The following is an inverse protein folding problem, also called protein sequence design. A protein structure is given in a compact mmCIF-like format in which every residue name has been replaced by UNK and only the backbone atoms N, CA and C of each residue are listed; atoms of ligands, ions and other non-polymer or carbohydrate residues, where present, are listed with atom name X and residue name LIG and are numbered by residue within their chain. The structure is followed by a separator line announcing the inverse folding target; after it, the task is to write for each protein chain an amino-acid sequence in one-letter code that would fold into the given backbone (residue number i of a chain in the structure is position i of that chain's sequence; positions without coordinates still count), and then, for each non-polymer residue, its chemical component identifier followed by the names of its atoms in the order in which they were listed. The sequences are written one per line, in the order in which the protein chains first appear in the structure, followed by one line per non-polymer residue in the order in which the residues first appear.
data_IF_924776754574
#
_entry.id   IF_924776754574
#
_cell.length_a   1.000
_cell.length_b   1.000
_cell.length_c   1.000
_cell.angle_alpha   90.00
_cell.angle_beta   90.00
_cell.angle_gamma   90.00
#
_symmetry.space_group_name_H-M   'P 1'
#
loop_
_entity.id
_entity.type
_entity.pdbx_description
1 polymer ?
#
# COMPACT_ATOMS: atom_id res chain seq x y z
N UNK A 1 -21.78 20.96 -10.93
CA UNK A 1 -22.02 19.68 -11.67
C UNK A 1 -21.00 19.35 -13.08
N UNK A 2 -20.14 18.99 -12.40
CA UNK A 2 -19.26 18.29 -14.14
C UNK A 2 -19.66 17.29 -14.40
N UNK A 3 -19.85 17.34 -15.56
CA UNK A 3 -20.18 15.79 -15.87
C UNK A 3 -18.37 15.27 -16.47
N UNK A 4 -18.07 13.94 -16.58
CA UNK A 4 -17.11 13.55 -16.74
C UNK A 4 -17.21 13.85 -18.68
N UNK A 5 -16.76 14.90 -19.22
CA UNK A 5 -17.16 15.07 -20.54
C UNK A 5 -16.46 16.45 -20.82
N UNK A 6 -15.49 17.23 -20.45
CA UNK A 6 -15.34 18.73 -20.59
C UNK A 6 -13.72 19.10 -20.05
N UNK A 7 -12.62 18.02 -20.10
CA UNK A 7 -11.21 18.51 -19.77
C UNK A 7 -10.90 18.45 -21.24
N UNK A 8 -10.07 19.67 -21.18
CA UNK A 8 -9.70 20.06 -22.58
C UNK A 8 -8.70 19.40 -22.87
N UNK A 9 -8.38 19.82 -24.54
CA UNK A 9 -7.90 18.76 -25.61
C UNK A 9 -6.53 18.89 -25.38
N UNK A 10 -5.71 18.58 -24.13
CA UNK A 10 -4.25 19.26 -24.33
C UNK A 10 -3.16 18.34 -23.74
N UNK A 11 -3.82 16.51 -22.94
CA UNK A 11 -3.48 15.58 -22.40
C UNK A 11 -3.20 14.56 -23.15
N UNK A 12 -3.31 15.28 -25.00
CA UNK A 12 -2.61 14.24 -25.58
C UNK A 12 -0.98 13.26 -25.36
N UNK A 13 -1.03 12.79 -24.36
CA UNK A 13 0.39 11.81 -23.96
C UNK A 13 0.46 11.21 -25.66
N UNK A 14 1.09 11.70 -26.45
CA UNK A 14 1.28 11.38 -27.67
C UNK A 14 1.01 9.52 -27.79
N UNK A 15 0.71 9.22 -28.73
CA UNK A 15 0.64 8.54 -29.45
C UNK A 15 0.67 6.64 -29.39
N UNK A 16 0.13 6.03 -28.58
CA UNK A 16 0.20 4.71 -27.94
C UNK A 16 -1.32 3.99 -28.55
N UNK A 17 -1.30 3.30 -29.48
CA UNK A 17 -2.58 2.54 -29.86
C UNK A 17 -2.75 1.65 -28.85
N UNK A 18 -1.49 1.20 -28.08
CA UNK A 18 -1.73 0.54 -26.64
C UNK A 18 -1.95 0.88 -25.69
N UNK A 19 -2.57 2.04 -25.58
CA UNK A 19 -3.14 2.66 -24.04
C UNK A 19 -4.58 3.09 -23.56
N UNK A 20 -4.99 2.76 -24.62
CA UNK A 20 -6.66 2.61 -24.86
C UNK A 20 -7.55 1.71 -23.95
N UNK A 21 -7.03 0.46 -23.85
CA UNK A 21 -7.75 -0.53 -22.65
C UNK A 21 -7.85 -0.48 -21.59
N UNK A 22 -6.68 0.48 -20.78
CA UNK A 22 -6.36 0.72 -19.15
C UNK A 22 -7.32 1.38 -18.46
N UNK A 23 -7.68 2.43 -19.26
CA UNK A 23 -8.44 3.34 -18.74
C UNK A 23 -10.18 2.95 -18.64
N UNK A 24 -10.10 2.41 -19.72
CA UNK A 24 -11.50 2.05 -19.22
C UNK A 24 -11.85 0.51 -18.30
N UNK A 25 -10.60 0.00 -17.87
CA UNK A 25 -11.49 -0.81 -17.06
C UNK A 25 -11.12 -0.39 -15.75
N UNK A 26 -10.57 0.60 -14.93
CA UNK A 26 -10.34 1.10 -13.91
C UNK A 26 -11.87 1.66 -13.21
N UNK A 27 -12.62 2.49 -14.20
CA UNK A 27 -13.91 3.16 -13.76
C UNK A 27 -14.96 1.91 -13.21
N UNK A 28 -14.29 0.60 -13.67
CA UNK A 28 -15.79 -0.29 -13.25
C UNK A 28 -15.24 -0.75 -11.54
N UNK A 29 -14.49 -0.37 -10.84
CA UNK A 29 -14.03 -0.43 -9.99
C UNK A 29 -14.21 0.38 -8.38
N UNK A 30 -14.97 0.31 -7.75
CA UNK A 30 -14.95 1.28 -6.34
C UNK A 30 -14.19 0.82 -5.57
N UNK A 31 -13.56 1.98 -5.73
CA UNK A 31 -12.10 2.46 -4.91
C UNK A 31 -12.17 3.54 -3.76
N UNK A 32 -11.35 3.82 -2.92
CA UNK A 32 -11.66 4.99 -2.14
C UNK A 32 -10.13 5.71 -2.55
N UNK A 33 -9.33 5.73 -3.48
CA UNK A 33 -7.98 5.99 -3.73
C UNK A 33 -7.23 5.21 -5.05
N UNK A 34 -6.45 5.54 -5.60
CA UNK A 34 -5.71 5.14 -6.55
C UNK A 34 -4.31 5.72 -6.39
N UNK A 35 -3.21 4.42 -6.06
CA UNK A 35 -2.03 4.17 -6.02
C UNK A 35 -1.29 4.22 -7.28
N UNK A 36 -0.52 5.23 -8.03
CA UNK A 36 -0.09 5.45 -9.43
C UNK A 36 1.64 4.66 -8.94
N UNK A 37 1.82 3.97 -9.63
CA UNK A 37 3.24 2.88 -9.03
C UNK A 37 4.01 3.33 -10.63
N UNK A 38 5.02 3.90 -10.71
CA UNK A 38 5.83 4.55 -11.65
C UNK A 38 7.33 4.13 -11.58
N UNK A 39 8.16 3.25 -12.25
CA UNK A 39 8.85 2.94 -13.08
C UNK A 39 10.33 4.09 -13.69
N UNK A 40 9.78 5.28 -13.44
CA UNK A 40 10.57 6.64 -13.94
C UNK A 40 9.94 7.59 -12.67
N UNK A 41 11.20 8.09 -12.51
CA UNK A 41 10.82 9.35 -11.52
C UNK A 41 10.14 10.59 -12.14
N UNK A 42 8.72 11.30 -11.29
CA UNK A 42 8.54 12.43 -12.48
C UNK A 42 9.38 13.58 -11.93
N UNK A 43 10.13 14.54 -12.14
CA UNK A 43 10.99 15.29 -11.64
C UNK A 43 11.53 14.95 -10.65
N UNK A 44 11.88 15.82 -9.90
CA UNK A 44 12.37 15.59 -8.28
C UNK A 44 11.86 14.86 -7.38
N UNK A 45 10.61 14.49 -7.96
CA UNK A 45 9.74 13.92 -6.62
C UNK A 45 9.49 12.30 -6.74
N UNK A 46 9.98 11.58 -5.52
CA UNK A 46 10.04 10.22 -5.21
C UNK A 46 8.47 9.93 -4.83
N UNK A 47 7.75 10.76 -4.38
CA UNK A 47 5.76 10.59 -4.55
C UNK A 47 5.42 11.65 -4.43
N UNK A 48 3.94 11.97 -4.21
CA UNK A 48 3.01 12.65 -4.35
C UNK A 48 1.81 12.43 -3.98
N UNK A 49 1.32 13.32 -2.80
CA UNK A 49 0.12 12.92 -2.60
C UNK A 49 -0.86 14.15 -2.04
N UNK A 50 -2.01 14.13 -2.18
CA UNK A 50 -2.71 15.13 -1.47
C UNK A 50 -3.25 15.04 0.30
N UNK A 51 -3.37 16.12 0.89
CA UNK A 51 -3.92 16.32 2.27
C UNK A 51 -5.25 15.49 1.95
N UNK A 52 -5.81 14.74 2.83
CA UNK A 52 -7.51 14.64 3.04
C UNK A 52 -7.55 14.46 1.76
N UNK A 53 -7.03 13.51 1.02
CA UNK A 53 -7.31 13.24 -0.45
C UNK A 53 -8.58 12.07 -0.54
N UNK A 54 -8.69 11.05 0.41
CA UNK A 54 -8.98 9.66 0.43
C UNK A 54 -10.41 9.77 0.35
N UNK A 55 -11.19 9.15 -0.78
CA UNK A 55 -12.64 9.41 -1.09
C UNK A 55 -13.26 10.20 -2.05
N UNK A 56 -12.02 11.57 -2.23
CA UNK A 56 -12.14 12.62 -3.23
C UNK A 56 -12.05 12.24 -4.64
N UNK A 57 -12.88 12.32 -5.49
CA UNK A 57 -13.06 12.02 -7.14
C UNK A 57 -11.63 12.75 -7.75
N UNK A 58 -11.12 13.97 -7.04
CA UNK A 58 -10.40 15.00 -7.76
C UNK A 58 -9.07 14.55 -7.05
N UNK A 59 -9.12 14.32 -5.98
CA UNK A 59 -7.74 14.28 -5.13
C UNK A 59 -7.15 12.91 -4.64
N UNK A 60 -8.11 12.19 -4.42
CA UNK A 60 -7.70 10.76 -4.18
C UNK A 60 -7.20 10.05 -5.36
N UNK A 61 -5.49 10.32 -5.24
CA UNK A 61 -4.83 9.91 -5.83
C UNK A 61 -3.38 10.31 -5.88
N UNK A 62 -2.47 9.59 -5.49
CA UNK A 62 -1.34 9.61 -4.91
C UNK A 62 -0.66 8.93 -6.27
N UNK A 63 0.85 9.34 -6.18
CA UNK A 63 2.27 8.65 -6.68
C UNK A 63 3.36 8.23 -6.20
N UNK A 64 3.88 6.77 -6.92
CA UNK A 64 5.28 6.74 -6.06
C UNK A 64 6.13 6.26 -6.80
N UNK A 65 7.55 6.34 -7.05
CA UNK A 65 8.14 5.68 -7.93
C UNK A 65 8.86 4.63 -6.91
N UNK A 66 9.08 3.58 -8.09
CA UNK A 66 9.47 2.53 -7.73
C UNK A 66 10.60 1.53 -8.29
N UNK A 67 11.33 2.47 -9.45
CA UNK A 67 12.33 2.10 -10.82
C UNK A 67 13.99 1.48 -10.57
N UNK A 68 14.14 1.78 -8.78
CA UNK A 68 15.89 1.13 -8.80
C UNK A 68 15.67 -0.06 -7.52
N UNK A 69 14.59 -1.00 -7.76
CA UNK A 69 14.58 -2.24 -6.78
C UNK A 69 14.58 -1.80 -5.13
N UNK A 70 14.34 -0.67 -4.98
CA UNK A 70 14.33 0.02 -3.70
C UNK A 70 12.20 -0.20 -3.07
N UNK A 71 11.87 -1.46 -3.11
CA UNK A 71 10.62 -1.90 -2.84
C UNK A 71 10.00 -1.41 -1.75
N UNK A 72 10.57 -1.88 -0.59
CA UNK A 72 10.92 -1.48 1.12
C UNK A 72 10.89 0.09 1.00
N UNK A 73 11.70 1.00 0.21
CA UNK A 73 11.61 2.54 0.15
C UNK A 73 10.26 2.88 -0.50
N UNK A 74 9.92 2.48 -1.24
CA UNK A 74 8.65 2.85 -2.22
C UNK A 74 7.50 2.44 -1.36
N UNK A 75 7.58 1.29 -1.17
CA UNK A 75 6.60 0.85 0.23
C UNK A 75 6.58 2.14 1.38
N UNK A 76 7.42 2.25 2.11
CA UNK A 76 7.72 3.26 3.14
C UNK A 76 6.93 4.79 2.38
N UNK A 77 7.56 5.06 1.53
CA UNK A 77 7.01 6.80 0.30
C UNK A 77 5.04 6.34 0.45
N UNK A 78 4.64 5.09 -0.03
CA UNK A 78 3.49 4.95 -0.67
C UNK A 78 2.83 4.88 0.67
N UNK A 79 3.18 4.48 1.91
CA UNK A 79 2.38 4.03 3.28
C UNK A 79 2.44 5.64 3.69
N UNK A 80 3.43 6.54 3.82
CA UNK A 80 3.76 8.13 4.00
C UNK A 80 2.65 8.69 3.21
N UNK A 81 2.57 8.78 1.55
CA UNK A 81 1.53 9.16 1.14
C UNK A 81 0.13 8.79 1.32
N UNK A 82 -0.31 7.56 2.05
CA UNK A 82 -1.68 7.84 2.53
C UNK A 82 -1.70 7.95 3.31
N UNK A 83 -0.74 8.54 4.49
CA UNK A 83 -0.90 8.73 5.40
C UNK A 83 -1.42 10.31 5.27
N UNK A 84 -0.95 11.20 4.65
CA UNK A 84 -1.48 12.26 3.67
C UNK A 84 -2.72 12.43 3.31
N UNK A 85 -3.47 11.30 2.49
CA UNK A 85 -4.49 10.89 2.04
C UNK A 85 -5.92 10.83 3.05
N UNK A 86 -5.47 9.76 4.27
CA UNK A 86 -6.06 9.92 5.53
C UNK A 86 -6.21 11.46 6.13
N UNK A 87 -4.94 12.37 5.95
CA UNK A 87 -5.50 13.54 6.25
C UNK A 87 -4.49 13.47 7.66
N UNK A 88 -3.16 12.48 7.71
CA UNK A 88 -2.31 12.35 8.77
C UNK A 88 -1.34 13.76 8.39
N UNK A 89 -0.55 14.73 9.19
CA UNK A 89 -0.27 15.84 9.29
C UNK A 89 1.13 15.17 9.52
N UNK A 90 2.19 15.56 9.37
CA UNK A 90 3.47 15.40 9.54
C UNK A 90 4.07 15.37 11.14
N UNK A 91 4.96 14.79 11.42
CA UNK A 91 5.37 14.40 12.78
C UNK A 91 6.17 15.74 13.49
N UNK A 92 5.74 16.21 13.93
CA UNK A 92 6.48 17.60 14.95
C UNK A 92 7.17 16.92 15.98
N UNK A 93 8.04 17.79 17.06
CA UNK A 93 8.62 17.90 18.27
C UNK A 93 7.49 17.11 19.13
N UNK A 94 8.07 15.74 19.93
CA UNK A 94 7.02 15.33 20.79
C UNK A 94 6.42 14.01 20.37
N UNK A 95 5.98 13.39 19.19
CA UNK A 95 5.28 12.45 18.49
C UNK A 95 6.87 12.02 18.06
N UNK A 96 6.53 10.41 18.75
CA UNK A 96 7.47 9.14 19.43
C UNK A 96 6.69 7.75 18.64
N UNK A 97 7.68 7.38 18.33
CA UNK A 97 7.45 5.42 17.83
C UNK A 97 8.55 5.10 18.47
N UNK A 98 7.89 3.65 17.89
CA UNK A 98 8.73 2.36 18.86
C UNK A 98 10.37 2.29 18.19
N UNK A 99 11.27 2.25 18.90
CA UNK A 99 12.47 1.72 18.64
C UNK A 99 13.21 2.41 17.25
N UNK A 100 12.25 3.86 16.57
CA UNK A 100 13.07 4.36 16.18
C UNK A 100 13.25 5.77 16.18
N UNK A 101 14.31 6.55 15.38
CA UNK A 101 14.54 8.30 15.74
C UNK A 101 13.02 8.65 15.30
N UNK A 102 12.80 8.64 13.63
CA UNK A 102 12.12 8.89 13.26
C UNK A 102 10.80 8.47 12.39
N UNK A 103 9.74 8.18 12.50
CA UNK A 103 8.73 8.15 12.06
C UNK A 103 8.72 7.74 10.93
N UNK A 104 7.14 7.44 10.36
CA UNK A 104 6.72 7.20 8.90
C UNK A 104 6.19 8.39 8.42
N UNK A 105 5.59 9.65 9.10
CA UNK A 105 5.48 10.36 8.96
C UNK A 105 6.53 11.26 8.71
N UNK A 106 7.59 10.91 9.21
CA UNK A 106 8.50 12.40 9.11
C UNK A 106 8.88 13.22 8.11
N UNK A 107 8.76 14.80 8.27
CA UNK A 107 8.91 15.50 6.70
C UNK A 107 10.07 15.41 5.91
N UNK A 108 11.02 14.33 6.30
CA UNK A 108 11.65 13.84 5.04
C UNK A 108 11.94 12.11 5.58
N UNK A 109 11.17 11.21 4.98
CA UNK A 109 10.90 10.35 5.10
C UNK A 109 11.99 8.94 4.54
N UNK A 110 12.23 8.56 5.13
CA UNK A 110 13.43 7.56 4.71
C UNK A 110 12.98 5.95 4.60
N UNK A 111 13.10 4.98 5.07
CA UNK A 111 12.73 3.41 5.05
C UNK A 111 12.09 3.85 6.58
N UNK A 112 10.59 3.91 6.84
CA UNK A 112 9.81 3.99 7.92
C UNK A 112 8.63 2.77 7.83
N UNK A 113 8.54 2.13 9.11
CA UNK A 113 7.46 1.06 9.20
C UNK A 113 7.07 0.95 10.53
N UNK A 114 6.87 2.46 11.30
CA UNK A 114 6.60 2.68 12.11
C UNK A 114 5.65 3.64 12.28
N UNK A 115 4.44 4.21 12.66
CA UNK A 115 3.78 5.12 12.56
C UNK A 115 3.81 5.98 14.15
N UNK A 116 3.66 6.68 14.46
CA UNK A 116 4.12 7.94 15.92
C UNK A 116 2.32 7.85 16.84
N UNK A 117 2.87 8.40 17.84
CA UNK A 117 1.94 8.50 18.99
C UNK A 117 0.66 9.09 17.84
N UNK A 118 1.05 10.55 17.74
CA UNK A 118 0.39 11.72 17.13
C UNK A 118 -0.45 10.91 15.60
N UNK A 119 0.61 10.53 14.72
CA UNK A 119 -0.30 9.89 13.49
C UNK A 119 -1.08 8.79 14.10
N UNK A 120 -1.23 8.07 15.25
CA UNK A 120 -2.16 7.11 15.23
C UNK A 120 -3.00 8.29 16.02
N UNK A 121 -3.38 8.94 16.71
CA UNK A 121 -4.21 9.52 17.52
C UNK A 121 -5.03 10.39 16.17
N UNK A 122 -4.59 10.71 14.84
CA UNK A 122 -4.76 11.60 13.93
C UNK A 122 -5.76 10.15 13.04
N UNK A 123 -5.40 9.19 12.71
CA UNK A 123 -5.82 7.87 12.38
C UNK A 123 -7.05 7.67 12.97
N UNK A 124 -6.78 7.35 14.29
CA UNK A 124 -8.17 7.01 15.11
C UNK A 124 -9.64 8.27 15.04
N UNK A 125 -8.90 9.48 14.89
CA UNK A 125 -9.93 10.12 14.52
C UNK A 125 -10.33 10.16 13.19
N UNK A 126 -9.62 10.04 12.36
CA UNK A 126 -10.21 9.92 10.88
C UNK A 126 -11.55 9.01 10.31
N UNK A 127 -10.73 7.44 10.94
CA UNK A 127 -11.65 6.05 11.01
C UNK A 127 -12.67 6.27 11.66
N UNK A 128 -12.43 6.68 12.78
CA UNK A 128 -13.86 7.03 13.71
C UNK A 128 -14.70 8.35 13.41
N UNK A 129 -14.13 8.73 12.35
CA UNK A 129 -15.64 10.19 12.06
C UNK A 129 -16.37 9.05 10.84
N UNK A 130 -17.54 10.04 10.94
CA UNK A 130 -18.21 9.51 9.63
C UNK A 130 -18.16 9.46 8.48
N UNK A 131 -17.89 8.77 7.50
CA UNK A 131 -17.58 9.03 5.68
C UNK A 131 -18.18 8.32 4.87
N UNK A 132 -19.19 8.73 4.07
CA UNK A 132 -19.96 8.16 2.91
C UNK A 132 -19.21 6.96 2.30
N UNK A 133 -18.30 7.65 2.05
CA UNK A 133 -17.54 6.42 1.16
C UNK A 133 -16.68 5.50 1.87
N UNK A 134 -15.53 5.94 2.89
CA UNK A 134 -15.30 4.81 4.12
C UNK A 134 -15.74 3.83 4.42
N UNK A 135 -17.12 4.39 5.08
CA UNK A 135 -18.25 3.36 5.54
C UNK A 135 -19.05 2.45 5.01
N UNK A 136 -18.90 2.75 3.55
CA UNK A 136 -19.19 1.35 2.92
C UNK A 136 -18.88 0.02 2.84
N UNK A 137 -19.31 -1.31 3.10
CA UNK A 137 -18.75 -1.61 3.30
C UNK A 137 -18.36 -2.37 1.46
N UNK A 138 -16.97 -2.40 1.12
CA UNK A 138 -16.73 -2.75 -0.02
C UNK A 138 -16.77 -4.44 -0.36
N UNK A 139 -17.31 -5.32 -1.22
CA UNK A 139 -16.50 -6.62 -1.50
C UNK A 139 -14.93 -6.05 -1.52
N UNK A 140 -14.45 -7.56 -0.78
CA UNK A 140 -12.59 -7.30 -1.12
C UNK A 140 -12.97 -8.10 -2.36
N UNK A 141 -12.46 -7.29 -3.63
CA UNK A 141 -12.41 -7.86 -4.95
C UNK A 141 -11.32 -9.15 -4.53
N UNK A 142 -11.07 -10.02 -4.18
CA UNK A 142 -10.42 -11.19 -4.03
C UNK A 142 -10.59 -11.60 -5.52
N UNK A 143 -9.73 -10.47 -6.21
CA UNK A 143 -9.05 -11.44 -7.45
C UNK A 143 -7.80 -12.57 -6.59
N UNK A 144 -8.55 -13.61 -6.98
CA UNK A 144 -7.31 -14.74 -6.01
C UNK A 144 -6.17 -14.78 -6.60
N UNK A 145 -5.49 -13.42 -6.22
CA UNK A 145 -4.06 -13.15 -6.48
C UNK A 145 -3.55 -13.68 -5.22
N UNK A 146 -3.11 -14.68 -4.69
CA UNK A 146 -2.70 -15.36 -3.95
C UNK A 146 -1.02 -16.04 -4.36
N UNK A 147 -0.33 -14.79 -3.74
CA UNK A 147 1.19 -15.14 -4.04
C UNK A 147 1.70 -15.83 -2.94
N UNK A 148 1.69 -17.44 -3.85
CA UNK A 148 2.17 -18.76 -2.97
C UNK A 148 3.41 -17.77 -1.74
N UNK A 149 3.26 -18.16 -0.64
CA UNK A 149 3.72 -17.52 0.76
C UNK A 149 3.85 -18.87 1.79
N UNK A 150 5.17 -19.10 2.04
CA UNK A 150 5.72 -20.02 3.30
C UNK A 150 5.16 -19.65 4.54
N UNK A 151 4.29 -19.78 5.76
CA UNK A 151 4.11 -18.83 7.20
C UNK A 151 3.17 -18.61 6.67
N UNK A 152 1.82 -18.28 6.23
CA UNK A 152 0.56 -18.00 6.08
C UNK A 152 -0.49 -19.09 6.45
N UNK A 153 0.04 -20.26 7.08
CA UNK A 153 -0.95 -21.27 7.22
C UNK A 153 -1.88 -21.84 6.27
N UNK A 154 -1.53 -21.97 4.59
CA UNK A 154 -2.23 -22.46 3.43
C UNK A 154 -0.78 -23.05 3.08
N UNK A 155 -1.47 -24.43 2.98
CA UNK A 155 -0.72 -25.24 1.95
C UNK A 155 -0.86 -25.15 0.54
N UNK A 156 0.63 -24.32 0.41
CA UNK A 156 0.73 -23.94 -1.26
C UNK A 156 1.28 -25.27 -2.18
N UNK A 157 1.14 -24.95 -3.73
CA UNK A 157 1.95 -26.50 -4.78
C UNK A 157 2.96 -26.72 -4.17
N UNK A 158 4.05 -26.13 -3.94
CA UNK A 158 5.31 -26.32 -3.33
C UNK A 158 5.30 -26.74 -2.02
N UNK A 159 4.77 -26.74 -1.24
CA UNK A 159 4.49 -27.10 0.44
C UNK A 159 4.09 -28.29 0.78
N UNK A 160 4.84 -29.09 1.29
CA UNK A 160 4.36 -30.11 2.40
C UNK A 160 2.98 -29.91 3.71
N UNK A 161 3.40 -28.68 3.95
CA UNK A 161 2.82 -28.46 5.23
C UNK A 161 2.94 -26.79 5.36
N UNK A 162 2.03 -25.71 6.26
CA UNK A 162 2.43 -24.78 6.56
C UNK A 162 1.79 -24.50 7.51
N UNK A 163 2.15 -24.39 9.23
CA UNK A 163 2.17 -24.31 10.59
C UNK A 163 2.26 -22.48 10.57
N UNK A 164 2.48 -21.45 10.05
CA UNK A 164 2.16 -20.41 9.88
C UNK A 164 3.88 -19.60 10.49
N UNK A 165 4.00 -19.03 11.79
CA UNK A 165 5.25 -18.59 11.81
C UNK A 165 6.44 -19.64 12.82
N UNK A 166 7.67 -19.50 12.73
CA UNK A 166 8.36 -20.47 12.98
C UNK A 166 8.01 -20.32 14.45
N UNK A 167 7.59 -19.73 15.36
CA UNK A 167 7.06 -19.96 16.41
C UNK A 167 5.82 -20.76 16.76
N UNK A 168 5.05 -20.26 15.59
CA UNK A 168 3.88 -21.07 15.54
C UNK A 168 4.03 -23.10 15.14
N UNK A 169 5.01 -22.80 14.43
CA UNK A 169 5.32 -24.22 14.16
C UNK A 169 6.22 -24.92 15.14
N UNK A 170 6.80 -24.42 16.66
CA UNK A 170 7.39 -25.42 17.41
C UNK A 170 6.21 -26.37 18.10
N UNK A 171 4.98 -25.30 18.33
CA UNK A 171 3.98 -26.30 18.64
C UNK A 171 3.31 -27.27 18.21
N UNK A 172 3.70 -27.06 16.62
CA UNK A 172 3.24 -28.78 15.55
C UNK A 172 3.98 -29.71 15.83
N UNK A 173 3.35 -30.83 16.31
CA UNK A 173 3.97 -31.98 16.00
C UNK A 173 3.80 -32.88 14.11
N UNK A 174 3.08 -31.98 13.67
CA UNK A 174 3.20 -32.60 11.93
C UNK A 174 3.78 -32.17 11.36
N UNK A 175 3.85 -30.96 11.45
CA UNK A 175 5.15 -29.93 10.46
C UNK A 175 5.95 -29.33 11.18
N UNK A 176 7.16 -30.26 10.98
CA UNK A 176 8.44 -29.98 11.35
C UNK A 176 9.72 -28.52 10.65
N UNK A 177 10.24 -27.90 11.24
CA UNK A 177 10.28 -26.68 10.93
C UNK A 177 12.37 -27.33 9.98
N UNK A 178 11.79 -28.13 9.48
CA UNK A 178 12.98 -28.20 8.50
C UNK A 178 12.96 -27.50 6.96
N UNK A 179 13.59 -26.46 7.22
CA UNK A 179 13.61 -25.86 5.85
C UNK A 179 13.16 -26.28 4.43
N UNK A 180 14.02 -27.14 4.51
CA UNK A 180 14.04 -28.26 2.85
C UNK A 180 12.62 -28.92 2.24
N UNK A 181 11.59 -28.88 3.60
CA UNK A 181 10.68 -29.74 3.16
C UNK A 181 9.60 -28.69 3.21
N UNK A 182 9.53 -27.98 4.23
CA UNK A 182 8.87 -26.65 4.39
C UNK A 182 8.48 -25.34 3.88
N UNK A 183 9.69 -25.07 2.83
CA UNK A 183 9.94 -24.01 2.33
C UNK A 183 10.37 -24.65 0.96
N UNK A 184 10.53 -25.21 0.17
CA UNK A 184 11.13 -25.23 -0.93
C UNK A 184 11.61 -24.46 -1.96
N UNK A 185 12.26 -23.43 -1.61
CA UNK A 185 12.30 -22.01 -2.89
C UNK A 185 12.50 -21.00 -2.26
N UNK A 186 12.31 -19.90 -2.99
CA UNK A 186 12.79 -18.49 -2.37
C UNK A 186 11.39 -17.66 -2.02
N UNK A 187 10.93 -18.26 -0.89
CA UNK A 187 9.90 -17.33 -0.65
C UNK A 187 10.09 -16.56 0.53
N UNK A 188 9.12 -15.26 0.44
CA UNK A 188 9.32 -14.24 1.78
C UNK A 188 8.89 -14.95 2.83
N UNK A 189 10.05 -15.30 3.32
CA UNK A 189 10.29 -15.56 5.22
C UNK A 189 9.51 -14.34 5.81
N UNK A 190 8.37 -14.29 6.44
CA UNK A 190 8.06 -13.24 7.52
C UNK A 190 8.98 -13.87 8.68
N UNK A 191 9.64 -13.02 9.35
CA UNK A 191 9.96 -13.09 10.79
C UNK A 191 9.46 -12.61 11.69
#
# INVERSE_FOLDING_TARGET
MAKVGDLPEETKLAGSPRAAPVYLKVAEFKHATTALLFGKRLGNRDYAGFQNGICNANWGVLYTYVGTNHFFLAGSFLAHAVGHLLDVSHDTPGCVCFRRSSCLMDEFPTLHDMISNCSHNELHRRIHGWDPCLSVPRPTHKQDYHIPRCGNKRVEASEKCDCGSVKDCTTDKCCEVNFSEHCPGNFYIMD
#
